data_IF_178841693121
#
_entry.id   IF_178841693121
#
_cell.length_a   1.000
_cell.length_b   1.000
_cell.length_c   1.000
_cell.angle_alpha   90.00
_cell.angle_beta   90.00
_cell.angle_gamma   90.00
#
_symmetry.space_group_name_H-M   'P 1'
#
loop_
_entity.id
_entity.type
_entity.pdbx_description
1 polymer ?
#
# COMPACT_ATOMS: atom_id res chain seq x y z
N UNK A 1 -12.25 -2.18 1.35
CA UNK A 1 -12.38 -0.67 2.36
C UNK A 1 -13.40 0.08 2.00
N UNK A 2 -14.15 0.51 1.28
CA UNK A 2 -15.34 1.19 1.01
C UNK A 2 -16.45 0.97 1.49
N UNK A 3 -17.07 -0.49 1.55
CA UNK A 3 -18.05 -1.27 1.92
C UNK A 3 -17.91 -1.53 3.47
N UNK A 4 -16.68 -2.01 4.26
CA UNK A 4 -16.50 -2.78 5.34
C UNK A 4 -16.73 -1.30 6.14
N UNK A 5 -15.77 -0.24 5.97
CA UNK A 5 -16.22 1.11 7.00
C UNK A 5 -17.65 1.19 7.41
N UNK A 6 -18.50 1.45 6.25
CA UNK A 6 -20.22 1.90 6.72
C UNK A 6 -20.47 0.82 6.93
N UNK A 7 -20.14 -0.49 6.64
CA UNK A 7 -20.87 -1.44 7.24
C UNK A 7 -20.67 -1.90 8.44
N UNK A 8 -19.30 -1.68 8.77
CA UNK A 8 -18.66 -2.01 10.60
C UNK A 8 -19.83 -0.80 11.25
N UNK A 9 -20.07 0.29 10.75
CA UNK A 9 -20.68 1.49 11.28
C UNK A 9 -21.93 1.21 11.43
N UNK A 10 -22.81 0.04 11.03
CA UNK A 10 -24.52 -0.14 11.05
C UNK A 10 -24.56 -1.40 11.39
N UNK A 11 -23.54 -2.59 11.81
CA UNK A 11 -23.78 -3.84 12.48
C UNK A 11 -22.97 -3.99 13.38
N UNK A 12 -21.70 -3.05 13.88
CA UNK A 12 -21.02 -3.47 14.52
C UNK A 12 -19.79 -4.07 14.44
N UNK A 13 -18.76 -3.66 14.54
CA UNK A 13 -16.77 -3.31 14.37
C UNK A 13 -16.92 -4.84 14.18
N UNK A 14 -17.07 -5.89 15.29
CA UNK A 14 -16.92 -7.38 15.64
C UNK A 14 -17.45 -8.13 14.47
N UNK A 15 -18.82 -8.19 14.45
CA UNK A 15 -19.67 -8.80 12.82
C UNK A 15 -19.01 -8.68 12.08
N UNK A 16 -18.59 -7.34 11.30
CA UNK A 16 -17.57 -7.19 10.11
C UNK A 16 -16.44 -7.71 9.86
N UNK A 17 -15.45 -8.01 11.13
CA UNK A 17 -14.60 -8.65 10.92
C UNK A 17 -14.51 -9.98 10.81
N UNK A 18 -15.46 -10.45 11.60
CA UNK A 18 -16.11 -11.85 10.97
C UNK A 18 -16.54 -12.32 9.85
N UNK A 19 -17.46 -11.36 9.41
CA UNK A 19 -17.56 -11.85 8.08
C UNK A 19 -16.34 -11.60 7.04
N UNK A 20 -15.32 -10.77 6.91
CA UNK A 20 -13.96 -10.50 6.48
C UNK A 20 -12.94 -11.84 6.74
N UNK A 21 -13.02 -12.18 8.02
CA UNK A 21 -12.18 -13.44 7.85
C UNK A 21 -12.74 -14.85 7.48
N UNK A 22 -14.21 -14.76 7.44
CA UNK A 22 -14.78 -15.65 6.89
C UNK A 22 -14.40 -15.95 5.64
N UNK A 23 -14.53 -14.90 4.92
CA UNK A 23 -14.61 -14.69 3.10
C UNK A 23 -12.86 -15.22 2.87
N UNK A 24 -12.00 -14.54 3.57
CA UNK A 24 -10.95 -15.09 3.47
C UNK A 24 -10.48 -16.09 3.82
N UNK A 25 -10.85 -17.30 4.39
CA UNK A 25 -11.20 -18.95 4.98
C UNK A 25 -11.43 -19.07 3.67
N UNK A 26 -12.73 -18.85 3.47
CA UNK A 26 -13.36 -19.80 2.39
C UNK A 26 -12.64 -19.38 1.15
N UNK A 27 -12.01 -18.81 0.85
CA UNK A 27 -11.60 -18.36 -0.20
C UNK A 27 -9.83 -18.70 -0.18
N UNK A 28 -8.94 -18.80 1.05
CA UNK A 28 -8.03 -19.34 1.20
C UNK A 28 -8.06 -21.32 0.71
N UNK A 29 -9.44 -21.66 1.22
CA UNK A 29 -9.87 -23.10 0.82
C UNK A 29 -10.00 -23.43 -0.93
N UNK A 30 -10.75 -22.05 -0.96
CA UNK A 30 -10.99 -22.09 -2.50
C UNK A 30 -9.74 -22.40 -3.51
N UNK A 31 -8.40 -21.67 -3.16
CA UNK A 31 -7.36 -21.51 -3.53
C UNK A 31 -6.43 -23.02 -3.40
N UNK A 32 -6.20 -23.45 -1.93
CA UNK A 32 -6.00 -25.07 -1.79
C UNK A 32 -6.12 -25.77 -3.17
N UNK A 33 -7.58 -26.05 -3.27
CA UNK A 33 -8.35 -27.08 -3.85
C UNK A 33 -8.48 -27.07 -5.62
N UNK A 34 -7.82 -25.59 -6.23
CA UNK A 34 -8.25 -25.44 -7.74
C UNK A 34 -6.72 -26.24 -8.27
N UNK A 35 -7.26 -26.06 -9.29
CA UNK A 35 -6.37 -26.50 -10.65
C UNK A 35 -6.19 -25.47 -11.72
N UNK A 36 -7.20 -24.73 -11.65
CA UNK A 36 -7.66 -23.91 -12.92
C UNK A 36 -6.89 -22.46 -12.44
N UNK A 37 -6.36 -21.33 -13.51
CA UNK A 37 -6.32 -20.30 -13.29
C UNK A 37 -7.36 -19.26 -12.89
N UNK A 38 -8.20 -19.67 -13.00
CA UNK A 38 -9.38 -18.61 -13.03
C UNK A 38 -10.00 -18.32 -11.86
N UNK A 39 -10.09 -19.95 -11.77
CA UNK A 39 -10.62 -20.35 -9.95
C UNK A 39 -9.44 -19.83 -8.65
N UNK A 40 -8.14 -19.54 -9.13
CA UNK A 40 -7.08 -19.30 -8.62
C UNK A 40 -7.27 -17.68 -7.98
N UNK A 41 -7.07 -16.63 -9.72
CA UNK A 41 -8.05 -15.84 -9.55
C UNK A 41 -8.92 -15.07 -8.58
N UNK A 42 -10.17 -15.76 -9.01
CA UNK A 42 -11.18 -15.42 -8.01
C UNK A 42 -11.08 -16.03 -6.73
N UNK A 43 -10.13 -16.83 -5.74
CA UNK A 43 -9.55 -17.10 -5.09
C UNK A 43 -9.17 -15.64 -4.39
N UNK A 44 -8.06 -15.61 -4.82
CA UNK A 44 -7.21 -14.14 -4.59
C UNK A 44 -7.98 -12.70 -4.57
N UNK A 45 -8.78 -12.78 -5.43
CA UNK A 45 -10.02 -11.65 -5.37
C UNK A 45 -10.52 -11.59 -3.85
N UNK A 46 -11.21 -12.71 -3.81
CA UNK A 46 -12.20 -12.94 -2.75
C UNK A 46 -11.04 -12.84 -1.49
N UNK A 47 -9.93 -13.51 -1.08
CA UNK A 47 -9.23 -13.27 -0.01
C UNK A 47 -8.90 -11.85 0.16
N UNK A 48 -8.60 -10.89 -0.93
CA UNK A 48 -8.35 -9.44 -1.04
C UNK A 48 -9.37 -9.08 -0.06
N UNK A 49 -10.60 -9.32 -0.75
CA UNK A 49 -11.90 -8.72 -0.43
C UNK A 49 -12.17 -8.96 1.75
N UNK A 50 -12.29 -10.14 1.64
CA UNK A 50 -12.55 -10.49 3.05
C UNK A 50 -11.05 -9.51 3.73
N UNK A 51 -9.83 -9.75 3.48
CA UNK A 51 -8.67 -8.85 4.22
C UNK A 51 -9.22 -7.73 4.49
N UNK A 52 -9.68 -7.01 3.46
CA UNK A 52 -10.12 -5.26 3.44
C UNK A 52 -10.64 -4.98 4.58
N UNK A 53 -11.54 -5.80 5.70
CA UNK A 53 -12.27 -5.73 6.43
C UNK A 53 -11.99 -5.57 7.74
N UNK A 54 -10.88 -6.78 8.27
CA UNK A 54 -10.10 -6.36 9.14
C UNK A 54 -9.40 -5.30 9.22
N UNK A 55 -8.37 -5.05 8.22
CA UNK A 55 -7.70 -3.55 7.79
C UNK A 55 -8.18 -2.33 8.01
N UNK A 56 -9.42 -2.30 7.70
CA UNK A 56 -10.41 -0.78 7.65
C UNK A 56 -11.05 -0.99 9.15
N UNK A 57 -11.32 -2.19 9.72
CA UNK A 57 -11.88 -1.69 10.88
C UNK A 57 -10.76 -1.58 12.33
N UNK A 58 -9.62 -2.07 12.00
CA UNK A 58 -8.83 -2.26 13.05
C UNK A 58 -8.41 -0.74 13.18
N UNK A 59 -8.46 0.32 12.59
CA UNK A 59 -8.28 1.36 12.23
C UNK A 59 -9.61 2.28 12.81
N UNK A 60 -10.51 1.49 12.75
CA UNK A 60 -11.67 2.24 13.50
C UNK A 60 -11.82 2.05 14.99
N UNK A 61 -11.91 0.65 15.23
CA UNK A 61 -11.15 -0.13 16.35
C UNK A 61 -10.43 0.91 17.51
N UNK A 62 -9.19 1.51 16.72
CA UNK A 62 -8.05 1.86 17.26
C UNK A 62 -8.83 3.94 17.94
N UNK A 63 -9.79 4.04 17.04
CA UNK A 63 -9.99 5.34 16.78
C UNK A 63 -11.15 5.01 17.92
N UNK A 64 -11.96 4.44 18.12
CA UNK A 64 -13.15 4.03 18.95
C UNK A 64 -12.82 4.21 20.75
N UNK A 65 -11.45 3.47 20.68
CA UNK A 65 -10.93 3.32 21.92
C UNK A 65 -10.27 4.48 22.81
N UNK A 66 -9.44 4.77 21.35
CA UNK A 66 -7.54 5.89 21.92
C UNK A 66 -8.14 7.40 21.37
N UNK A 67 -7.48 8.44 22.14
CA UNK A 67 -7.72 9.55 21.47
C UNK A 67 -6.32 10.37 21.82
N UNK A 68 -6.08 11.62 21.53
CA UNK A 68 -4.99 12.18 20.82
C UNK A 68 -4.09 11.64 21.06
N UNK A 69 -2.60 11.96 22.15
CA UNK A 69 -1.47 11.24 22.36
C UNK A 69 -1.37 9.30 22.17
N UNK A 70 -2.30 8.84 22.85
CA UNK A 70 -2.18 7.63 23.07
C UNK A 70 -2.98 6.94 21.15
N UNK A 71 -3.79 7.51 20.84
CA UNK A 71 -4.11 7.05 18.94
C UNK A 71 -2.95 7.23 18.72
N UNK A 72 -2.08 8.02 18.73
CA UNK A 72 -0.92 8.32 17.82
C UNK A 72 0.01 7.31 18.35
N UNK A 73 0.31 7.29 19.45
CA UNK A 73 1.25 5.94 20.29
C UNK A 73 0.90 4.73 19.21
N UNK A 74 -0.60 3.74 19.63
CA UNK A 74 -1.22 2.71 18.56
C UNK A 74 -1.17 2.71 17.37
N UNK A 75 -1.09 3.87 16.80
CA UNK A 75 -1.22 3.90 15.66
C UNK A 75 0.52 3.25 14.89
N UNK A 76 1.41 4.17 15.61
CA UNK A 76 2.77 4.20 15.29
C UNK A 76 2.99 2.51 15.22
N UNK A 77 2.83 1.85 16.28
CA UNK A 77 2.75 0.63 16.56
C UNK A 77 2.52 -0.54 15.34
N UNK A 78 1.28 0.20 15.35
CA UNK A 78 0.61 -0.57 14.36
C UNK A 78 1.39 -0.39 12.52
N UNK A 79 1.90 0.91 12.42
CA UNK A 79 2.49 1.14 11.10
C UNK A 79 3.78 0.20 11.18
N UNK A 80 4.84 0.24 12.59
CA UNK A 80 5.95 -0.67 12.72
C UNK A 80 5.54 -2.09 12.29
N UNK A 81 4.37 -2.62 12.51
CA UNK A 81 4.64 -4.25 12.39
C UNK A 81 3.92 -3.86 11.01
N UNK A 82 3.01 -2.89 9.73
CA UNK A 82 2.89 -2.84 8.73
C UNK A 82 4.31 -3.20 7.47
N UNK A 83 5.53 -2.17 8.63
CA UNK A 83 6.96 -2.28 7.64
C UNK A 83 7.35 -3.38 7.74
N UNK A 84 7.02 -4.14 8.72
CA UNK A 84 8.01 -5.20 8.99
C UNK A 84 7.62 -7.05 8.68
N UNK A 85 6.30 -6.89 7.94
CA UNK A 85 5.28 -7.61 7.18
C UNK A 85 6.22 -8.07 5.78
N UNK A 86 5.90 -7.39 4.98
CA UNK A 86 7.00 -6.90 3.53
C UNK A 86 8.41 -7.88 3.58
N UNK A 87 8.93 -7.50 4.56
CA UNK A 87 10.68 -7.87 5.23
C UNK A 87 10.43 -9.36 5.32
N UNK A 88 9.56 -9.77 6.32
CA UNK A 88 9.13 -10.86 6.93
C UNK A 88 8.82 -12.21 5.79
N UNK A 89 7.73 -11.89 5.09
CA UNK A 89 7.12 -12.63 3.56
C UNK A 89 7.73 -13.05 3.20
N UNK A 90 8.66 -12.93 2.32
CA UNK A 90 9.48 -13.48 1.60
C UNK A 90 10.34 -14.47 1.92
N UNK A 91 10.81 -14.38 3.50
CA UNK A 91 11.32 -14.99 3.75
C UNK A 91 10.73 -16.24 4.45
N UNK A 92 9.54 -16.43 4.92
CA UNK A 92 8.52 -17.08 5.85
C UNK A 92 8.20 -17.90 4.03
N UNK A 93 7.56 -17.32 3.42
CA UNK A 93 7.58 -17.73 2.30
C UNK A 93 8.33 -19.05 1.64
N UNK A 94 9.75 -18.67 1.70
CA UNK A 94 10.57 -19.27 1.43
C UNK A 94 10.96 -20.48 1.88
N UNK A 95 11.10 -20.20 3.53
CA UNK A 95 10.35 -21.60 4.46
C UNK A 95 9.94 -22.58 3.98
N UNK A 96 8.82 -22.00 3.87
CA UNK A 96 7.37 -23.05 3.50
C UNK A 96 7.30 -23.70 2.02
N UNK A 97 7.81 -23.41 1.11
CA UNK A 97 8.14 -23.81 -0.06
C UNK A 97 9.51 -24.43 0.13
N UNK A 98 10.47 -24.62 0.71
CA UNK A 98 11.35 -25.47 0.71
C UNK A 98 10.98 -26.27 1.17
N UNK A 99 9.93 -26.94 2.13
CA UNK A 99 9.51 -27.85 3.02
C UNK A 99 8.61 -28.27 2.88
N UNK A 100 7.76 -27.56 1.95
CA UNK A 100 6.27 -27.74 1.73
C UNK A 100 6.03 -27.87 0.24
N UNK A 101 4.89 -27.74 -0.74
CA UNK A 101 4.38 -27.34 -1.48
C UNK A 101 3.56 -26.29 -1.66
N UNK A 102 3.32 -25.16 -3.01
CA UNK A 102 3.10 -23.59 -2.78
C UNK A 102 1.50 -24.27 -2.21
N UNK A 103 0.83 -24.81 -2.05
CA UNK A 103 -0.64 -25.27 -1.35
C UNK A 103 -0.36 -24.89 -0.07
N UNK A 104 0.57 -24.70 0.77
CA UNK A 104 1.34 -25.17 2.00
C UNK A 104 0.77 -23.69 2.57
N UNK A 105 0.92 -22.89 1.90
CA UNK A 105 1.28 -21.53 1.77
C UNK A 105 0.00 -20.57 2.27
N UNK A 106 -1.00 -20.76 1.63
CA UNK A 106 -2.40 -20.85 2.15
C UNK A 106 -3.28 -21.80 3.14
N UNK A 107 -2.70 -22.79 3.24
CA UNK A 107 -3.02 -23.64 4.96
C UNK A 107 -2.48 -22.84 5.90
N UNK A 108 -0.89 -22.39 5.63
CA UNK A 108 -0.62 -21.23 7.10
C UNK A 108 -1.35 -20.18 7.15
N UNK A 109 -1.25 -19.17 5.81
CA UNK A 109 -2.40 -18.35 5.78
C UNK A 109 -3.77 -18.38 6.57
N UNK A 110 -4.72 -19.29 6.02
CA UNK A 110 -5.87 -19.86 6.73
C UNK A 110 -6.28 -20.08 8.09
N UNK A 111 -4.92 -21.04 8.64
CA UNK A 111 -4.08 -21.57 10.07
C UNK A 111 -4.13 -19.85 10.87
N UNK A 112 -3.29 -19.27 10.46
CA UNK A 112 -3.23 -18.06 11.24
C UNK A 112 -4.22 -17.41 11.28
N UNK A 113 -5.24 -17.18 10.52
CA UNK A 113 -6.67 -16.73 10.11
C UNK A 113 -7.69 -16.94 10.90
N UNK A 114 -7.89 -18.56 11.29
CA UNK A 114 -8.40 -19.26 12.15
C UNK A 114 -7.95 -18.56 13.87
N UNK A 115 -6.46 -18.96 14.27
CA UNK A 115 -6.11 -18.37 15.54
C UNK A 115 -6.43 -16.94 15.91
N UNK A 116 -6.24 -16.04 14.62
CA UNK A 116 -6.61 -14.48 14.96
C UNK A 116 -7.47 -14.07 15.41
N UNK A 117 -9.06 -15.49 14.36
CA UNK A 117 -10.10 -14.88 14.28
C UNK A 117 -10.70 -15.36 16.04
N UNK A 118 -10.19 -16.57 16.33
CA UNK A 118 -10.82 -17.10 17.98
C UNK A 118 -10.20 -15.92 18.53
N UNK A 119 -8.80 -15.82 18.34
CA UNK A 119 -8.24 -13.98 19.44
C UNK A 119 -8.94 -13.56 19.47
N UNK A 120 -9.36 -12.83 18.65
CA UNK A 120 -10.06 -11.63 18.28
C UNK A 120 -11.23 -11.51 18.63
N UNK A 121 -12.29 -13.03 18.85
CA UNK A 121 -13.26 -13.49 19.43
C UNK A 121 -13.14 -13.50 21.17
N UNK A 122 -12.36 -13.92 21.64
CA UNK A 122 -11.90 -13.68 23.30
C UNK A 122 -11.75 -12.76 23.57
N UNK A 123 -10.75 -12.24 23.23
CA UNK A 123 -10.58 -10.72 23.74
C UNK A 123 -10.66 -9.35 23.56
N UNK A 124 -11.10 -9.31 22.14
CA UNK A 124 -11.70 -7.89 21.21
C UNK A 124 -13.63 -8.02 21.92
N UNK A 125 -13.49 -6.82 22.80
CA UNK A 125 -15.26 -6.53 22.50
C UNK A 125 -15.75 -5.40 21.40
N UNK A 126 -16.70 -5.70 21.62
CA UNK A 126 -17.03 -4.97 20.78
C UNK A 126 -17.45 -3.32 21.08
N UNK A 127 -16.46 -2.51 20.55
CA UNK A 127 -16.03 -0.86 20.73
C UNK A 127 -17.46 0.07 20.26
N UNK A 128 -18.03 -0.38 18.91
CA UNK A 128 -19.33 0.65 18.75
C UNK A 128 -20.85 0.44 19.67
N UNK A 129 -20.51 1.62 20.50
CA UNK A 129 -22.26 1.83 20.72
C UNK A 129 -23.13 1.67 20.35
N UNK A 130 -24.01 1.37 20.70
CA UNK A 130 -25.27 0.94 20.25
C UNK A 130 -25.69 2.38 19.79
N UNK A 131 -25.71 3.48 20.56
CA UNK A 131 -26.39 4.51 19.81
C UNK A 131 -25.80 5.10 19.24
N UNK A 132 -25.08 4.44 18.77
CA UNK A 132 -23.93 5.25 17.50
C UNK A 132 -23.56 4.82 15.84
N UNK A 133 -24.91 3.68 15.95
CA UNK A 133 -25.40 2.96 14.59
C UNK A 133 -25.78 3.65 14.08
N UNK A 134 -25.23 3.69 12.67
CA UNK A 134 -25.35 4.35 11.69
C UNK A 134 -25.67 3.38 10.80
N UNK A 135 -27.15 3.64 9.76
CA UNK A 135 -27.25 2.63 9.25
C UNK A 135 -26.86 2.71 8.06
N UNK A 136 -26.49 1.82 7.10
CA UNK A 136 -26.05 1.28 6.26
C UNK A 136 -26.99 2.33 4.57
N UNK A 137 -26.34 3.02 4.20
CA UNK A 137 -26.78 4.00 3.50
C UNK A 137 -25.64 4.09 1.81
N UNK A 138 -25.77 3.38 0.91
CA UNK A 138 -25.02 3.72 -0.12
C UNK A 138 -25.53 5.21 -0.79
N UNK A 139 -26.39 5.89 -0.57
CA UNK A 139 -26.61 7.13 -0.97
C UNK A 139 -25.39 7.74 -0.17
N UNK A 140 -25.27 7.63 0.89
CA UNK A 140 -23.81 8.46 1.90
C UNK A 140 -22.29 8.16 1.32
N UNK A 141 -22.38 7.24 0.75
CA UNK A 141 -21.28 6.76 0.55
C UNK A 141 -20.87 7.73 -0.90
N UNK A 142 -22.10 7.67 -1.73
CA UNK A 142 -21.82 8.21 -2.69
C UNK A 142 -22.16 9.69 -3.05
N UNK A 143 -22.58 10.08 -1.79
CA UNK A 143 -22.66 11.96 -1.26
C UNK A 143 -20.96 12.20 -0.89
N UNK A 144 -20.36 10.94 0.02
CA UNK A 144 -19.09 11.59 0.08
C UNK A 144 -17.76 11.53 -0.57
N UNK A 145 -18.47 10.41 -1.64
CA UNK A 145 -17.07 10.12 -2.77
C UNK A 145 -17.55 11.41 -3.85
N UNK A 146 -18.90 11.87 -3.95
CA UNK A 146 -19.00 13.31 -4.73
C UNK A 146 -18.01 14.60 -4.45
N UNK A 147 -18.72 14.53 -3.01
CA UNK A 147 -17.26 15.23 -1.98
C UNK A 147 -16.15 15.55 -1.90
N UNK A 148 -15.46 14.39 -2.01
CA UNK A 148 -13.93 14.36 -1.90
C UNK A 148 -13.33 14.54 -3.35
N UNK A 149 -14.41 14.13 -4.30
CA UNK A 149 -13.82 14.52 -6.30
C UNK A 149 -13.81 15.87 -5.74
N UNK A 150 -14.80 16.81 -5.27
CA UNK A 150 -15.08 18.25 -5.64
C UNK A 150 -13.67 18.76 -5.30
N UNK A 151 -12.86 18.51 -4.45
CA UNK A 151 -11.68 18.90 -4.06
C UNK A 151 -10.84 18.63 -5.11
N UNK A 152 -10.19 19.43 -5.38
CA UNK A 152 -8.98 19.45 -6.70
C UNK A 152 -7.68 19.06 -5.92
N UNK A 153 -7.19 19.81 -4.63
CA UNK A 153 -5.84 19.05 -4.05
C UNK A 153 -5.98 17.39 -3.96
N UNK A 154 -7.40 16.88 -3.17
CA UNK A 154 -7.32 16.06 -2.90
C UNK A 154 -7.15 15.01 -3.95
N UNK A 155 -7.82 15.01 -5.42
CA UNK A 155 -7.84 13.82 -6.34
C UNK A 155 -6.26 14.06 -6.77
N UNK A 156 -5.79 15.24 -6.83
CA UNK A 156 -4.03 15.50 -7.85
C UNK A 156 -3.45 15.12 -6.70
N UNK A 157 -3.09 15.24 -5.50
CA UNK A 157 -2.51 13.73 -4.12
C UNK A 157 -2.67 12.46 -4.62
N UNK A 158 -4.17 12.32 -4.48
CA UNK A 158 -4.74 10.61 -4.84
C UNK A 158 -4.33 10.41 -6.04
N UNK A 159 -3.96 11.02 -7.08
CA UNK A 159 -3.48 10.81 -8.40
C UNK A 159 -1.79 10.10 -8.36
N UNK A 160 -1.51 11.06 -7.87
CA UNK A 160 0.23 11.09 -7.23
C UNK A 160 0.62 9.76 -6.47
N UNK A 161 -0.47 9.74 -4.83
CA UNK A 161 -0.10 8.71 -4.23
C UNK A 161 -0.85 6.99 -5.27
N UNK A 162 -1.53 6.89 -6.08
CA UNK A 162 -1.64 6.26 -7.27
C UNK A 162 -0.59 5.67 -7.96
N UNK A 163 0.19 6.79 -8.57
CA UNK A 163 0.97 6.56 -9.39
C UNK A 163 2.60 6.15 -8.75
N UNK A 164 2.88 6.32 -7.87
CA UNK A 164 3.79 5.96 -6.64
C UNK A 164 3.28 4.54 -6.21
N UNK A 165 2.14 4.31 -5.79
CA UNK A 165 1.38 2.83 -5.06
C UNK A 165 2.17 1.92 -6.28
N UNK A 166 1.53 2.11 -7.53
CA UNK A 166 1.79 1.75 -8.55
C UNK A 166 3.27 0.99 -8.91
N UNK A 167 4.00 2.10 -9.08
CA UNK A 167 5.78 1.86 -9.28
C UNK A 167 6.40 0.80 -8.34
N UNK A 168 5.78 1.30 -6.55
CA UNK A 168 6.06 0.01 -5.61
C UNK A 168 5.37 -1.27 -5.92
N UNK A 169 4.35 -1.05 -6.23
CA UNK A 169 3.54 -2.70 -6.69
C UNK A 169 4.49 -3.29 -7.81
N UNK A 170 4.96 -2.42 -8.99
CA UNK A 170 5.33 -3.47 -9.69
C UNK A 170 7.37 -3.96 -9.34
N UNK A 171 7.26 -3.39 -8.42
CA UNK A 171 8.79 -4.06 -8.04
C UNK A 171 8.66 -4.90 -6.85
N UNK A 172 7.46 -4.58 -6.32
CA UNK A 172 7.15 -5.63 -5.31
C UNK A 172 6.55 -7.69 -6.09
N UNK A 173 6.04 -7.08 -7.40
CA UNK A 173 5.72 -8.16 -8.14
C UNK A 173 6.87 -8.95 -8.89
N UNK A 174 7.89 -7.88 -9.54
CA UNK A 174 9.11 -7.66 -10.08
C UNK A 174 10.08 -8.57 -9.29
N UNK A 175 10.11 -8.26 -8.33
CA UNK A 175 11.78 -8.51 -7.27
C UNK A 175 11.88 -9.61 -7.34
N UNK A 176 11.12 -10.69 -7.28
CA UNK A 176 11.69 -12.33 -7.66
C UNK A 176 12.63 -12.39 -8.43
N UNK A 177 11.32 -11.94 -9.91
CA UNK A 177 12.46 -12.41 -11.19
C UNK A 177 13.21 -11.69 -11.30
N UNK A 178 13.58 -10.23 -11.12
CA UNK A 178 14.89 -9.67 -11.32
C UNK A 178 16.15 -10.23 -10.26
N UNK A 179 16.03 -10.96 -9.01
CA UNK A 179 16.73 -11.27 -7.98
C UNK A 179 17.30 -12.64 -8.33
N UNK A 180 16.07 -13.50 -8.73
CA UNK A 180 16.17 -14.80 -8.54
C UNK A 180 16.31 -15.36 -9.77
N UNK A 181 15.50 -14.92 -11.35
CA UNK A 181 15.73 -15.41 -12.51
C UNK A 181 16.82 -14.11 -13.30
N UNK A 182 16.68 -13.07 -12.83
CA UNK A 182 17.96 -12.38 -13.81
C UNK A 182 19.52 -12.50 -13.42
N UNK A 183 19.41 -12.25 -11.49
CA UNK A 183 20.55 -12.27 -11.12
C UNK A 183 20.85 -13.91 -10.81
N UNK A 184 20.04 -14.80 -10.67
CA UNK A 184 20.53 -16.17 -10.02
C UNK A 184 20.69 -15.63 -8.89
N UNK A 185 20.29 -15.07 -7.98
CA UNK A 185 20.08 -14.83 -6.20
C UNK A 185 19.11 -15.38 -5.59
N UNK A 186 18.96 -16.71 -6.02
CA UNK A 186 17.85 -17.28 -4.80
C UNK A 186 17.65 -17.50 -3.54
N UNK A 187 18.93 -17.33 -3.08
CA UNK A 187 19.08 -17.32 -1.72
C UNK A 187 19.48 -16.28 -1.19
N UNK A 188 20.06 -15.27 -1.65
CA UNK A 188 19.66 -13.90 -1.05
C UNK A 188 18.91 -12.74 -1.05
N UNK A 189 18.13 -13.96 -2.24
CA UNK A 189 16.64 -12.60 -2.25
C UNK A 189 15.72 -12.15 -0.99
N UNK A 190 16.27 -13.04 -0.04
CA UNK A 190 15.37 -12.11 1.42
C UNK A 190 16.09 -11.38 1.67
N UNK A 191 17.39 -11.40 2.08
CA UNK A 191 18.19 -10.41 2.74
C UNK A 191 18.30 -9.28 1.75
N UNK A 192 18.24 -9.23 0.12
CA UNK A 192 18.25 -8.42 -0.28
C UNK A 192 17.05 -7.28 -0.31
N UNK A 193 15.40 -8.35 -0.46
CA UNK A 193 14.66 -7.39 -0.20
C UNK A 193 14.27 -6.80 1.26
N UNK A 194 14.77 -7.34 2.28
CA UNK A 194 15.26 -6.73 3.61
C UNK A 194 16.21 -6.17 3.78
N UNK A 195 17.17 -5.83 3.16
CA UNK A 195 17.96 -4.22 3.05
C UNK A 195 17.30 -2.86 2.25
N UNK A 196 16.54 -3.37 1.10
CA UNK A 196 15.81 -2.47 0.35
C UNK A 196 14.54 -1.88 1.42
N UNK A 197 13.81 -2.74 2.07
CA UNK A 197 12.99 -2.33 3.13
C UNK A 197 13.62 -1.50 4.02
N UNK A 198 14.63 -1.81 4.54
CA UNK A 198 15.26 -0.55 5.58
C UNK A 198 15.57 0.73 4.78
N UNK A 199 15.80 0.82 3.92
CA UNK A 199 16.25 2.14 3.35
C UNK A 199 14.53 3.08 3.37
N UNK A 200 13.35 2.18 3.07
CA UNK A 200 11.99 3.00 3.22
C UNK A 200 12.41 3.58 4.58
N UNK A 201 12.42 2.32 5.72
CA UNK A 201 12.33 2.54 7.24
C UNK A 201 13.20 3.77 7.63
N UNK A 202 14.07 3.62 7.55
CA UNK A 202 15.18 4.82 7.43
C UNK A 202 14.61 6.14 7.02
N UNK A 203 14.28 6.49 5.90
CA UNK A 203 13.22 7.55 5.30
C UNK A 203 12.27 7.79 6.10
N UNK A 204 10.90 6.67 6.09
CA UNK A 204 10.32 6.85 7.64
C UNK A 204 10.25 7.85 8.59
N UNK A 205 11.34 7.12 9.31
CA UNK A 205 12.04 7.81 10.07
C UNK A 205 12.25 9.27 10.43
N UNK A 206 13.31 9.57 9.70
CA UNK A 206 13.35 10.97 9.18
C UNK A 206 12.75 11.88 9.17
N UNK A 207 11.32 11.36 8.21
CA UNK A 207 10.67 12.20 8.05
C UNK A 207 10.24 12.71 9.17
N UNK A 208 9.60 11.91 10.09
CA UNK A 208 9.46 12.65 11.53
C UNK A 208 9.71 14.17 12.03
N UNK A 209 11.54 13.86 11.42
CA UNK A 209 11.85 15.17 11.96
C UNK A 209 11.78 16.24 10.74
N UNK A 210 11.93 15.91 9.90
CA UNK A 210 12.04 16.76 8.40
C UNK A 210 10.77 17.12 8.17
N UNK A 211 9.87 16.49 8.35
CA UNK A 211 8.52 17.21 8.58
C UNK A 211 8.15 18.03 9.15
N UNK A 212 8.44 18.30 10.29
CA UNK A 212 8.27 19.28 11.41
C UNK A 212 9.71 21.05 10.79
N UNK A 213 10.44 20.63 9.83
CA UNK A 213 11.36 21.75 9.76
C UNK A 213 10.68 22.28 8.52
N UNK A 214 10.64 21.56 7.47
CA UNK A 214 10.38 21.49 5.88
C UNK A 214 9.32 21.74 5.66
N UNK A 215 8.14 20.98 6.13
CA UNK A 215 6.64 20.94 5.20
C UNK A 215 6.66 19.67 4.42
N UNK A 216 5.15 19.53 4.64
CA UNK A 216 4.29 18.12 3.90
C UNK A 216 4.88 18.23 2.54
N UNK A 217 4.70 19.50 1.84
CA UNK A 217 4.83 19.87 0.30
C UNK A 217 5.64 19.89 -0.41
N UNK A 218 6.95 20.59 0.46
CA UNK A 218 8.20 20.59 0.42
C UNK A 218 8.90 19.24 -0.53
N UNK A 219 8.70 18.35 1.22
CA UNK A 219 9.18 17.32 1.33
C UNK A 219 8.61 16.40 0.04
N UNK A 220 7.80 16.05 -0.02
CA UNK A 220 6.62 15.71 -1.45
C UNK A 220 7.49 16.25 -2.50
N UNK A 221 7.69 17.93 -3.00
CA UNK A 221 7.97 17.97 -3.59
C UNK A 221 9.94 17.56 -4.60
N UNK A 222 10.76 17.64 -3.54
CA UNK A 222 11.82 17.16 -3.44
C UNK A 222 12.06 15.87 -3.50
N UNK A 223 11.14 14.67 -2.55
CA UNK A 223 10.96 13.23 -2.85
C UNK A 223 10.70 13.11 -4.24
N UNK A 224 9.59 13.61 -5.07
CA UNK A 224 9.32 13.29 -6.52
C UNK A 224 10.64 13.93 -7.37
N UNK A 225 10.91 15.25 -7.36
CA UNK A 225 12.25 15.53 -8.21
C UNK A 225 13.81 14.42 -8.11
N UNK A 226 13.74 13.64 -6.20
CA UNK A 226 14.38 12.87 -6.59
C UNK A 226 14.27 11.73 -6.74
N UNK A 227 13.29 11.02 -6.81
CA UNK A 227 12.67 9.94 -7.34
C UNK A 227 13.18 9.87 -8.97
N UNK A 228 12.44 10.75 -9.31
CA UNK A 228 13.02 11.20 -11.10
C UNK A 228 14.17 11.02 -11.60
N UNK A 229 14.82 11.88 -11.00
CA UNK A 229 16.06 11.80 -10.98
C UNK A 229 17.07 10.80 -10.86
N UNK A 230 16.84 9.87 -10.18
CA UNK A 230 17.81 8.56 -9.86
C UNK A 230 17.17 7.82 -10.86
N UNK A 231 15.53 7.59 -11.58
CA UNK A 231 15.07 7.09 -12.27
C UNK A 231 15.98 7.60 -14.10
N UNK A 232 16.09 8.34 -14.17
CA UNK A 232 16.45 9.24 -15.57
C UNK A 232 17.93 8.94 -15.40
N UNK A 233 19.11 8.74 -14.14
CA UNK A 233 19.99 8.75 -14.23
C UNK A 233 20.05 7.08 -14.59
N UNK A 234 19.73 6.48 -14.08
CA UNK A 234 19.94 4.58 -14.12
C UNK A 234 19.43 4.64 -15.75
N UNK A 235 18.14 4.75 -16.29
CA UNK A 235 18.10 5.05 -17.43
C UNK A 235 19.07 5.55 -18.46
N UNK A 236 19.94 6.80 -18.46
CA UNK A 236 21.06 6.92 -19.41
C UNK A 236 22.44 6.56 -18.73
N UNK A 237 22.42 5.51 -17.58
CA UNK A 237 23.84 5.29 -17.57
C UNK A 237 23.63 3.77 -18.09
N UNK A 238 22.36 2.97 -17.59
CA UNK A 238 22.35 1.31 -18.36
C UNK A 238 21.48 1.33 -19.65
N UNK A 239 21.20 2.30 -20.27
CA UNK A 239 20.74 2.22 -21.66
C UNK A 239 20.85 1.36 -22.35
N UNK A 240 22.17 0.94 -22.70
CA UNK A 240 22.83 -0.01 -23.83
C UNK A 240 23.45 -1.66 -22.81
N UNK A 241 22.93 -1.38 -21.54
CA UNK A 241 22.96 -2.27 -20.52
C UNK A 241 21.95 -3.57 -20.59
N UNK A 242 22.18 -4.88 -20.03
CA UNK A 242 20.69 -5.54 -20.31
C UNK A 242 20.58 -5.50 -18.91
N UNK A 243 21.57 -5.67 -17.56
CA UNK A 243 21.43 -5.52 -16.52
C UNK A 243 22.51 -4.96 -15.78
N UNK A 244 22.68 -4.19 -15.00
CA UNK A 244 24.12 -3.47 -14.18
C UNK A 244 24.74 -4.74 -13.27
N UNK A 245 25.58 -4.38 -12.90
CA UNK A 245 26.20 -5.32 -11.62
C UNK A 245 25.15 -5.24 -10.47
N UNK A 246 24.86 -6.29 -9.89
CA UNK A 246 23.81 -6.16 -8.60
C UNK A 246 24.58 -5.11 -7.89
N UNK A 247 25.80 -4.79 -7.27
CA UNK A 247 25.70 -3.77 -6.47
C UNK A 247 25.60 -2.27 -6.35
N UNK A 248 25.68 -2.19 -8.15
CA UNK A 248 24.85 -0.32 -8.92
C UNK A 248 23.42 -0.90 -8.72
N UNK A 249 22.75 -1.44 -8.75
CA UNK A 249 20.93 -1.90 -8.79
C UNK A 249 20.51 -2.07 -7.84
N UNK A 250 21.35 -2.27 -6.36
CA UNK A 250 20.69 -2.15 -5.14
C UNK A 250 21.30 -0.53 -4.63
N UNK A 251 22.28 -0.01 -4.94
CA UNK A 251 22.76 1.31 -4.69
C UNK A 251 21.18 2.23 -5.46
N UNK A 252 21.04 1.99 -6.59
CA UNK A 252 19.53 2.75 -7.50
C UNK A 252 18.45 2.39 -6.67
N UNK A 253 17.69 1.38 -6.20
CA UNK A 253 16.74 0.99 -5.42
C UNK A 253 16.58 1.24 -3.79
N UNK A 254 18.44 1.11 -3.52
CA UNK A 254 18.32 1.86 -2.16
C UNK A 254 17.67 3.35 -2.41
N UNK A 255 18.26 4.12 -3.22
CA UNK A 255 17.81 5.67 -3.38
C UNK A 255 16.56 5.80 -3.46
N UNK A 256 16.20 5.04 -4.68
CA UNK A 256 14.59 5.22 -5.17
C UNK A 256 14.00 4.96 -3.90
N UNK A 257 13.71 3.68 -3.37
CA UNK A 257 13.09 3.24 -1.99
C UNK A 257 13.27 4.50 -0.85
N UNK A 258 14.15 4.96 -0.62
CA UNK A 258 14.69 5.63 0.65
C UNK A 258 13.24 7.28 -0.01
N UNK A 259 14.07 7.59 -1.55
CA UNK A 259 12.08 8.93 -1.82
C UNK A 259 10.96 8.29 -1.16
N UNK A 260 10.51 7.04 -1.67
CA UNK A 260 9.77 6.64 -1.59
C UNK A 260 9.23 6.99 -0.27
N UNK A 261 9.78 6.61 0.79
CA UNK A 261 9.81 6.50 2.47
C UNK A 261 9.26 7.87 2.73
N UNK A 262 9.63 9.06 2.11
CA UNK A 262 9.03 10.23 2.31
C UNK A 262 7.83 10.58 1.82
N UNK A 263 7.55 9.94 0.65
CA UNK A 263 6.34 9.97 -0.42
C UNK A 263 5.01 9.16 0.04
N UNK A 264 4.72 8.38 1.04
CA UNK A 264 3.85 7.65 1.28
C UNK A 264 2.78 8.25 2.27
N UNK A 265 4.03 8.51 3.40
CA UNK A 265 2.97 9.90 4.12
C UNK A 265 2.37 11.01 4.42
N UNK A 266 2.98 11.58 3.45
CA UNK A 266 3.01 12.59 3.66
C UNK A 266 1.83 12.90 2.44
N UNK A 267 1.89 12.18 0.90
CA UNK A 267 1.01 12.39 0.10
C UNK A 267 -0.14 12.58 0.53
N UNK A 268 -0.53 11.09 1.67
CA UNK A 268 -1.72 10.69 2.03
C UNK A 268 -2.36 11.98 2.44
N UNK A 269 -1.47 12.69 3.47
CA UNK A 269 -1.86 13.27 4.40
C UNK A 269 -2.12 14.81 3.86
N UNK A 270 -1.48 15.07 2.30
CA UNK A 270 -2.18 16.04 1.31
C UNK A 270 -3.18 15.79 1.03
N UNK A 271 -3.38 14.58 0.70
CA UNK A 271 -4.35 14.27 0.28
C UNK A 271 -6.06 14.29 0.91
N UNK A 272 -5.89 14.41 2.04
CA UNK A 272 -6.91 14.43 3.46
C UNK A 272 -6.90 16.06 3.79
N UNK A 273 -6.26 16.83 3.77
CA UNK A 273 -6.33 18.13 4.53
C UNK A 273 -7.71 19.17 4.01
N UNK A 274 -8.28 18.89 2.45
CA UNK A 274 -9.45 19.59 2.57
C UNK A 274 -10.75 18.81 3.09
N UNK A 275 -10.53 17.33 3.17
CA UNK A 275 -11.53 16.56 3.56
C UNK A 275 -11.57 15.78 4.96
N UNK A 276 -10.98 16.99 6.17
CA UNK A 276 -10.63 16.65 7.09
C UNK A 276 -11.84 16.02 8.14
N UNK A 277 -12.84 17.00 7.73
CA UNK A 277 -14.57 16.71 7.90
C UNK A 277 -14.83 15.81 7.74
N UNK A 278 -14.88 14.47 6.54
CA UNK A 278 -15.33 13.42 6.49
C UNK A 278 -14.34 12.77 5.75
N UNK A 279 -13.18 12.43 6.99
CA UNK A 279 -12.29 11.56 6.78
C UNK A 279 -11.42 10.49 6.89
N UNK A 280 -13.05 9.60 7.62
CA UNK A 280 -13.26 8.08 7.05
C UNK A 280 -13.86 8.07 5.53
N UNK A 281 -14.73 8.70 4.77
CA UNK A 281 -15.29 8.49 3.61
C UNK A 281 -14.11 8.47 2.94
N UNK A 282 -13.23 9.78 2.95
CA UNK A 282 -12.44 10.83 2.09
C UNK A 282 -11.23 9.27 1.80
N UNK A 283 -10.82 9.12 3.29
CA UNK A 283 -9.99 8.26 3.10
C UNK A 283 -9.84 6.68 2.49
N UNK A 284 -11.07 6.47 2.33
CA UNK A 284 -11.55 5.02 1.86
C UNK A 284 -11.84 5.26 -0.09
N UNK A 285 -12.21 6.16 0.19
CA UNK A 285 -12.39 7.12 -1.42
C UNK A 285 -10.62 6.90 -2.55
N UNK A 286 -10.19 7.91 -1.62
CA UNK A 286 -8.71 8.70 -2.03
C UNK A 286 -8.06 6.72 -2.12
N UNK A 287 -8.03 6.02 -0.78
CA UNK A 287 -7.08 4.94 -1.25
C UNK A 287 -7.92 3.68 -2.29
N UNK A 288 -9.47 3.55 -2.41
CA UNK A 288 -9.80 2.97 -3.40
C UNK A 288 -8.83 3.29 -4.62
N UNK A 289 -9.47 4.59 -5.32
CA UNK A 289 -8.68 5.36 -6.25
C UNK A 289 -7.44 5.23 -6.68
N UNK A 290 -6.38 5.00 -5.64
CA UNK A 290 -4.75 4.89 -5.44
C UNK A 290 -4.84 3.57 -6.27
N UNK A 291 -4.91 2.73 -5.39
CA UNK A 291 -5.31 1.25 -5.68
C UNK A 291 -5.82 0.82 -6.87
N UNK A 292 -6.61 1.69 -7.51
CA UNK A 292 -7.41 1.36 -8.70
C UNK A 292 -6.58 1.67 -9.59
N UNK A 293 -5.71 2.84 -9.68
CA UNK A 293 -4.79 3.23 -10.46
C UNK A 293 -3.43 2.22 -10.63
N UNK A 294 -3.08 1.60 -9.18
CA UNK A 294 -1.67 1.22 -9.09
C UNK A 294 -1.61 -0.30 -9.54
N UNK A 295 -2.43 -0.92 -9.35
CA UNK A 295 -2.62 -2.13 -9.88
C UNK A 295 -2.50 -2.20 -11.77
N UNK A 296 -3.46 -1.57 -12.82
CA UNK A 296 -3.09 -1.66 -14.12
C UNK A 296 -1.32 -1.35 -14.20
N UNK A 297 -0.73 0.00 -13.39
CA UNK A 297 0.27 0.46 -13.57
C UNK A 297 1.21 -0.47 -13.62
N UNK A 298 1.55 -0.85 -12.33
CA UNK A 298 1.89 -2.39 -12.02
C UNK A 298 1.99 -3.46 -12.89
N UNK A 299 0.93 -3.43 -13.64
CA UNK A 299 0.73 -4.77 -14.34
C UNK A 299 1.34 -4.39 -15.86
N UNK A 300 0.98 -3.18 -15.93
CA UNK A 300 1.52 -2.53 -17.12
C UNK A 300 3.08 -2.44 -17.48
N UNK A 301 3.81 -2.02 -16.46
CA UNK A 301 5.15 -1.34 -15.93
C UNK A 301 5.58 -3.18 -16.05
N UNK A 302 4.64 -4.42 -15.14
CA UNK A 302 5.85 -5.61 -15.02
C UNK A 302 5.84 -6.64 -16.40
N UNK A 303 5.03 -6.43 -17.17
CA UNK A 303 4.93 -6.96 -18.46
C UNK A 303 6.49 -6.76 -19.37
N UNK A 304 6.92 -5.87 -19.17
CA UNK A 304 8.08 -5.62 -19.33
C UNK A 304 9.38 -5.67 -18.82
N UNK A 305 9.14 -6.18 -17.44
CA UNK A 305 10.37 -6.40 -16.62
C UNK A 305 10.45 -7.93 -17.03
N UNK A 306 10.97 -8.71 -17.64
CA UNK A 306 11.33 -9.76 -18.13
C UNK A 306 12.94 -10.19 -18.30
N UNK A 307 13.42 -9.52 -19.09
CA UNK A 307 15.21 -9.65 -19.35
C UNK A 307 15.98 -8.84 -18.72
N UNK A 308 15.33 -7.34 -18.32
CA UNK A 308 15.86 -6.69 -18.02
C UNK A 308 15.08 -5.25 -17.09
N UNK A 309 16.05 -4.71 -16.30
CA UNK A 309 15.49 -3.70 -15.04
C UNK A 309 15.16 -2.67 -15.67
N UNK A 310 15.63 -2.41 -17.02
CA UNK A 310 15.67 -0.54 -17.54
C UNK A 310 13.77 -0.60 -17.45
N UNK A 311 12.65 -1.51 -18.02
CA UNK A 311 11.36 -0.91 -18.49
C UNK A 311 11.21 -0.57 -16.97
N UNK A 312 11.40 -1.41 -15.60
CA UNK A 312 10.62 -0.28 -14.30
C UNK A 312 11.57 0.73 -14.24
N UNK A 313 12.78 1.02 -14.44
CA UNK A 313 13.03 2.33 -14.12
C UNK A 313 12.46 3.19 -15.26
N UNK A 314 12.03 3.34 -16.53
CA UNK A 314 11.54 3.57 -17.33
C UNK A 314 10.04 4.14 -16.25
N UNK A 315 9.43 2.56 -15.87
CA UNK A 315 7.97 3.22 -15.56
C UNK A 315 8.12 4.14 -14.08
N UNK A 316 9.22 3.80 -13.39
CA UNK A 316 9.56 4.48 -12.12
C UNK A 316 9.53 6.23 -12.67
N UNK A 317 10.36 6.64 -13.84
CA UNK A 317 10.20 7.90 -14.65
C UNK A 317 9.06 8.42 -14.79
N UNK A 318 8.50 7.62 -15.73
CA UNK A 318 7.09 7.98 -16.22
C UNK A 318 6.16 8.62 -15.28
N UNK A 319 5.90 7.63 -14.01
CA UNK A 319 5.31 7.90 -12.98
C UNK A 319 5.34 9.09 -11.97
N UNK A 320 6.41 9.24 -11.72
CA UNK A 320 7.18 10.41 -10.59
C UNK A 320 7.09 11.59 -11.47
N UNK A 321 7.37 11.32 -13.76
CA UNK A 321 7.72 12.59 -13.67
C UNK A 321 5.84 13.01 -14.08
N UNK A 322 4.99 12.26 -14.12
CA UNK A 322 3.53 12.43 -14.12
C UNK A 322 2.88 13.20 -12.99
N UNK A 323 3.40 12.78 -11.71
CA UNK A 323 3.23 13.08 -10.33
C UNK A 323 3.90 14.36 -10.16
N UNK A 324 4.83 14.71 -10.67
CA UNK A 324 5.35 16.31 -10.43
C UNK A 324 4.38 17.30 -11.50
N UNK A 325 4.00 17.01 -12.88
CA UNK A 325 3.16 17.66 -13.55
C UNK A 325 2.00 18.03 -13.16
N UNK A 326 1.45 17.01 -11.97
CA UNK A 326 0.11 17.19 -11.27
C UNK A 326 0.48 18.13 -10.64
N UNK A 327 1.52 18.01 -9.32
CA UNK A 327 1.89 18.44 -8.15
C UNK A 327 1.87 19.90 -8.86
N UNK A 328 2.63 20.32 -9.93
CA UNK A 328 3.20 21.67 -10.47
C UNK A 328 1.82 22.30 -10.71
N UNK A 329 0.75 21.55 -11.22
CA UNK A 329 -0.83 22.07 -11.95
C UNK A 329 -1.23 22.62 -10.15
N UNK A 330 -1.50 21.64 -9.44
CA UNK A 330 -1.73 22.05 -7.89
C UNK A 330 -1.49 23.33 -7.42
N UNK A 331 0.10 23.56 -7.39
CA UNK A 331 0.32 24.78 -7.09
C UNK A 331 -0.35 25.78 -7.67
N UNK A 332 -0.04 25.86 -8.85
CA UNK A 332 -0.48 27.05 -10.08
C UNK A 332 -1.73 27.75 -10.39
N UNK A 333 -2.51 26.27 -9.45
CA UNK A 333 -4.00 26.76 -9.16
C UNK A 333 -4.63 27.57 -7.92
N UNK A 334 -3.11 26.91 -7.00
CA UNK A 334 -3.42 27.70 -5.73
C UNK A 334 -3.00 28.95 -5.70
N UNK A 335 -1.87 29.13 -6.17
CA UNK A 335 -1.78 30.49 -6.69
C UNK A 335 -2.70 31.74 -7.13
N UNK A 336 -3.46 31.03 -8.20
CA UNK A 336 -4.76 31.18 -8.95
C UNK A 336 -5.51 32.42 -8.41
N UNK A 337 -6.10 30.99 -7.27
CA UNK A 337 -7.09 30.92 -6.08
C UNK A 337 -6.43 32.51 -5.12
N UNK A 338 -5.53 32.53 -4.98
CA UNK A 338 -4.85 33.48 -4.04
C UNK A 338 -5.37 35.16 -5.18
N UNK A 339 -4.89 35.38 -5.93
CA UNK A 339 -5.32 36.46 -6.65
C UNK A 339 -6.51 36.99 -6.86
#
# INVERSE_FOLDING_TARGET
PLLFGPLSDAIGRKPSVYIGFTVFLLASLLCVNTTSLEMMILGRILQGFGLSAPRTICIAIIRDLYQGDYMARVMSFVTIVFLLIPILAPAMGKFVLDSYSWQAIFYVQAAISVLVTIWFWIRQQETLAHDNKIPFKFKRILQGAKQTLSYKRTIGFTLISGCIVGSFLVYLSASQQIFQEQYGLKQEFPYIFAGIAIAIGIAIFLNGSFVVKYGMEKLVTLSLIGYFTVSILYIIVFYNTPNPPIGYLLGFFGLQFFFIGFLFGNIRALAMEPVGHIAGIAAAITGFISTMMAVPISTFIGRFVVTSTLPLFIGFACCSGLSIVILWYLKVDAKRALM
#
